data_IF_832923305567
#
_entry.id   IF_832923305567
#
_cell.length_a   1.000
_cell.length_b   1.000
_cell.length_c   1.000
_cell.angle_alpha   90.00
_cell.angle_beta   90.00
_cell.angle_gamma   90.00
#
_symmetry.space_group_name_H-M   'P 1'
#
loop_
_entity.id
_entity.type
_entity.pdbx_description
1 polymer ?
#
# COMPACT_ATOMS: atom_id res chain seq x y z
N UNK A 1 -14.37 38.28 -55.05
CA UNK A 1 -13.45 38.04 -53.47
C UNK A 1 -14.19 37.25 -52.91
N UNK A 2 -15.09 36.57 -52.83
CA UNK A 2 -15.32 35.63 -52.24
C UNK A 2 -14.66 34.06 -51.65
N UNK A 3 -13.59 34.06 -52.73
CA UNK A 3 -13.57 32.24 -52.77
C UNK A 3 -11.67 32.33 -51.52
N UNK A 4 -11.16 33.26 -51.31
CA UNK A 4 -10.30 33.04 -50.19
C UNK A 4 -10.87 33.10 -48.68
N UNK A 5 -12.10 33.14 -48.31
CA UNK A 5 -12.50 33.16 -47.05
C UNK A 5 -12.41 31.41 -46.65
N UNK A 6 -12.59 30.46 -47.60
CA UNK A 6 -13.19 29.18 -47.42
C UNK A 6 -11.74 28.18 -46.60
N UNK A 7 -10.40 28.97 -47.14
CA UNK A 7 -9.43 28.77 -46.87
C UNK A 7 -8.54 28.66 -45.32
N UNK A 8 -9.02 30.05 -44.76
CA UNK A 8 -8.60 30.60 -43.84
C UNK A 8 -9.64 29.87 -42.22
N UNK A 9 -10.37 28.81 -42.47
CA UNK A 9 -11.25 28.36 -41.88
C UNK A 9 -10.33 26.83 -41.12
N UNK A 10 -9.61 26.16 -42.04
CA UNK A 10 -9.52 24.84 -42.06
C UNK A 10 -7.88 25.01 -41.22
N UNK A 11 -7.56 26.09 -41.34
CA UNK A 11 -5.96 26.09 -40.64
C UNK A 11 -6.54 26.08 -38.95
N UNK A 12 -7.65 26.18 -38.32
CA UNK A 12 -7.98 26.35 -37.17
C UNK A 12 -8.25 25.27 -36.98
N UNK A 13 -8.54 24.12 -37.64
CA UNK A 13 -9.52 22.27 -37.29
C UNK A 13 -8.80 21.62 -36.31
N UNK A 14 -7.40 22.23 -36.67
CA UNK A 14 -5.73 21.22 -36.49
C UNK A 14 -5.11 21.45 -34.83
N UNK A 15 -5.82 22.01 -34.13
CA UNK A 15 -5.68 22.53 -32.80
C UNK A 15 -6.48 20.97 -32.02
N UNK A 16 -5.49 19.92 -32.20
CA UNK A 16 -5.80 18.54 -31.14
C UNK A 16 -4.48 18.77 -29.93
N UNK A 17 -5.00 19.54 -28.87
CA UNK A 17 -3.61 19.44 -27.59
C UNK A 17 -3.80 18.21 -27.36
N UNK A 18 -2.94 17.51 -27.46
CA UNK A 18 -3.34 15.16 -27.10
C UNK A 18 -3.40 15.71 -25.07
N UNK A 19 -4.81 15.16 -25.31
CA UNK A 19 -4.86 15.37 -23.79
C UNK A 19 -4.52 14.58 -22.88
N UNK A 20 -3.20 14.91 -22.09
CA UNK A 20 -2.20 14.38 -21.35
C UNK A 20 -2.87 13.98 -20.05
N UNK A 21 -3.74 12.64 -20.59
CA UNK A 21 -4.46 12.06 -18.62
C UNK A 21 -3.23 11.56 -18.08
N UNK A 22 -3.30 11.41 -16.89
CA UNK A 22 -2.72 10.11 -16.32
C UNK A 22 -3.01 8.73 -16.45
N UNK A 23 -2.67 7.44 -16.63
CA UNK A 23 -3.20 6.55 -16.36
C UNK A 23 -3.50 6.12 -14.97
N UNK A 24 -4.81 5.64 -15.02
CA UNK A 24 -5.39 5.14 -13.70
C UNK A 24 -4.49 3.82 -13.22
N UNK A 25 -3.54 3.36 -14.11
CA UNK A 25 -2.43 1.97 -13.36
C UNK A 25 -1.54 3.00 -12.91
N UNK A 26 -1.10 4.11 -12.69
CA UNK A 26 -0.11 4.71 -12.74
C UNK A 26 -0.80 5.50 -10.82
N UNK A 27 -0.20 4.76 -10.06
CA UNK A 27 -0.23 4.84 -8.66
C UNK A 27 0.53 6.11 -7.65
N UNK A 28 0.45 7.14 -8.18
CA UNK A 28 1.19 8.30 -7.18
C UNK A 28 1.08 8.30 -5.55
N UNK A 29 0.32 7.32 -5.16
CA UNK A 29 0.75 7.06 -3.76
C UNK A 29 0.17 5.07 -3.56
N UNK A 30 1.60 4.30 -3.26
CA UNK A 30 1.56 2.95 -3.15
C UNK A 30 1.52 2.91 -2.09
N UNK A 31 1.04 1.48 -1.69
CA UNK A 31 0.87 0.69 -0.54
C UNK A 31 1.68 -0.28 -0.54
N UNK A 32 1.92 0.00 0.75
CA UNK A 32 2.92 -1.63 1.58
C UNK A 32 2.14 -3.09 1.12
N UNK A 33 2.64 -3.76 -0.02
CA UNK A 33 2.02 -5.20 -0.12
C UNK A 33 3.27 -6.06 0.64
N UNK A 34 1.82 -6.44 1.92
CA UNK A 34 2.84 -7.89 2.43
C UNK A 34 2.08 -9.10 1.74
N UNK A 35 2.90 -9.98 1.90
CA UNK A 35 2.50 -11.69 1.85
C UNK A 35 2.58 -12.17 2.67
N UNK A 36 1.93 -13.37 2.99
CA UNK A 36 1.92 -14.72 4.23
C UNK A 36 2.00 -15.53 3.84
N UNK A 37 3.61 -16.26 4.65
CA UNK A 37 4.11 -17.54 3.63
C UNK A 37 4.12 -18.21 5.09
N UNK A 38 4.11 -19.85 4.46
CA UNK A 38 4.12 -21.14 5.21
C UNK A 38 5.63 -20.87 6.22
N UNK A 39 5.68 -21.11 7.71
CA UNK A 39 7.03 -20.89 8.37
C UNK A 39 7.69 -22.20 8.25
N UNK A 40 6.82 -23.37 8.01
CA UNK A 40 7.62 -24.87 7.33
C UNK A 40 7.89 -25.30 6.09
N UNK A 41 7.52 -24.10 4.97
CA UNK A 41 7.78 -24.20 3.85
C UNK A 41 7.79 -22.40 2.91
N UNK A 42 8.59 -22.05 2.88
CA UNK A 42 8.76 -20.79 2.58
C UNK A 42 8.33 -20.23 0.86
N UNK A 43 8.25 -20.88 0.36
CA UNK A 43 8.09 -20.85 -1.11
C UNK A 43 6.23 -21.19 -0.98
N UNK A 44 5.70 -21.49 0.22
CA UNK A 44 4.28 -21.72 -0.55
C UNK A 44 3.37 -20.39 0.71
N UNK A 45 2.42 -20.01 0.02
CA UNK A 45 1.55 -18.67 0.76
C UNK A 45 0.66 -19.66 1.51
N UNK A 46 0.76 -18.93 2.82
CA UNK A 46 -0.40 -19.22 3.62
C UNK A 46 -1.20 -18.18 4.07
N UNK A 47 -2.75 -18.78 3.74
CA UNK A 47 -4.15 -17.62 4.28
C UNK A 47 -3.86 -17.71 5.68
N UNK A 48 -3.98 -16.05 5.57
CA UNK A 48 -4.56 -15.83 7.77
C UNK A 48 -5.70 -15.92 7.51
N UNK A 49 -6.73 -17.03 8.28
CA UNK A 49 -7.78 -16.84 8.61
C UNK A 49 -8.31 -15.59 9.25
N UNK A 50 -9.13 -14.94 8.89
CA UNK A 50 -10.28 -13.38 9.13
C UNK A 50 -9.22 -12.38 9.74
N UNK A 51 -8.32 -12.29 8.26
CA UNK A 51 -7.39 -11.03 8.56
C UNK A 51 -7.78 -9.56 8.73
N UNK A 52 -7.39 -8.59 9.50
CA UNK A 52 -7.74 -7.46 9.45
C UNK A 52 -7.04 -6.90 10.14
N UNK A 53 -6.53 -5.68 9.52
CA UNK A 53 -5.35 -4.34 9.79
C UNK A 53 -5.91 -2.93 10.12
N UNK A 54 -5.34 -2.76 11.75
CA UNK A 54 -5.22 -1.33 12.07
C UNK A 54 -4.04 -0.80 12.14
N UNK A 55 -4.03 0.74 11.78
CA UNK A 55 -2.78 1.81 12.12
C UNK A 55 -2.65 1.85 13.74
N UNK A 56 -1.36 2.09 13.94
CA UNK A 56 -1.94 2.47 15.14
C UNK A 56 -0.80 4.08 15.03
N UNK A 57 -1.50 4.99 16.23
CA UNK A 57 -0.40 6.18 15.85
C UNK A 57 0.41 6.23 17.22
N UNK A 58 1.04 7.28 17.50
CA UNK A 58 2.37 7.61 18.73
C UNK A 58 1.59 7.13 20.01
N UNK A 59 0.62 7.04 20.26
CA UNK A 59 0.33 6.78 22.00
C UNK A 59 -0.35 5.36 21.83
N UNK A 60 -0.41 4.48 20.77
CA UNK A 60 -1.03 3.11 20.65
C UNK A 60 -2.51 3.16 20.31
N UNK A 61 -2.93 4.32 20.17
CA UNK A 61 -4.40 4.38 19.64
C UNK A 61 -4.74 3.76 18.18
N UNK A 62 -5.72 2.85 17.76
CA UNK A 62 -6.02 2.50 16.45
C UNK A 62 -6.81 3.00 15.30
N UNK A 63 -6.10 3.16 14.45
CA UNK A 63 -6.88 4.33 13.35
C UNK A 63 -7.31 3.23 12.54
N UNK A 64 -8.00 3.32 11.96
CA UNK A 64 -9.03 2.61 10.57
C UNK A 64 -8.09 3.23 9.32
N UNK A 65 -8.23 1.66 8.58
CA UNK A 65 -7.62 1.65 7.87
C UNK A 65 -8.57 2.25 6.43
N UNK A 66 -8.71 3.11 5.33
CA UNK A 66 -9.78 3.20 4.77
C UNK A 66 -9.63 2.29 3.50
N UNK A 67 -10.80 1.34 3.65
CA UNK A 67 -11.44 0.06 2.63
C UNK A 67 -10.96 -0.96 3.54
N UNK A 68 -9.89 -0.75 4.43
CA UNK A 68 -9.97 -2.27 5.06
C UNK A 68 -10.86 -3.47 5.58
N UNK A 69 -11.37 -4.65 5.37
CA UNK A 69 -11.90 -5.39 5.86
C UNK A 69 -11.39 -6.76 6.35
N UNK A 70 -12.16 -7.23 7.30
CA UNK A 70 -12.40 -8.69 7.74
C UNK A 70 -12.38 -10.01 6.50
N UNK A 71 -11.03 -10.25 5.88
CA UNK A 71 -11.52 -11.40 5.00
C UNK A 71 -10.06 -12.58 5.44
N UNK A 72 -10.26 -13.69 5.15
CA UNK A 72 -9.39 -14.35 5.04
C UNK A 72 -8.79 -14.16 3.82
N UNK A 73 -6.92 -13.95 3.57
CA UNK A 73 -6.22 -13.65 2.70
C UNK A 73 -4.85 -14.12 3.04
N UNK A 74 -4.04 -14.52 1.90
CA UNK A 74 -2.47 -14.30 2.34
C UNK A 74 -1.91 -13.20 1.79
N UNK A 75 -2.45 -12.07 1.54
CA UNK A 75 -2.09 -11.04 0.60
C UNK A 75 -2.51 -10.15 1.55
N UNK A 76 -2.10 -8.65 1.67
CA UNK A 76 -2.60 -7.33 2.37
C UNK A 76 -1.71 -6.23 2.14
N UNK A 77 -2.41 -5.20 1.58
CA UNK A 77 -1.96 -3.78 1.28
C UNK A 77 -2.21 -2.57 1.81
N UNK A 78 -1.36 -2.13 2.50
CA UNK A 78 -1.47 -1.28 3.94
C UNK A 78 -0.73 0.25 3.44
N UNK A 79 -1.49 1.48 4.05
CA UNK A 79 -1.22 2.80 3.24
C UNK A 79 0.13 2.94 3.86
N UNK A 80 0.84 4.03 3.30
CA UNK A 80 1.71 4.50 3.74
C UNK A 80 1.82 6.01 3.70
N UNK A 81 2.19 7.06 4.56
CA UNK A 81 2.42 8.19 4.89
C UNK A 81 3.45 8.97 4.63
N UNK A 82 3.39 9.53 3.36
CA UNK A 82 4.75 10.23 3.34
C UNK A 82 5.31 11.25 4.04
N UNK A 83 4.25 11.82 4.93
CA UNK A 83 4.41 12.66 6.34
C UNK A 83 5.31 12.48 7.35
N UNK A 84 5.52 10.99 7.41
CA UNK A 84 6.17 10.61 8.41
C UNK A 84 6.99 9.11 8.51
N UNK A 85 8.13 8.74 9.67
CA UNK A 85 9.37 8.13 9.14
C UNK A 85 9.05 6.69 9.85
N UNK A 86 8.06 6.68 10.32
CA UNK A 86 7.91 5.22 11.37
C UNK A 86 6.23 5.51 10.99
N UNK A 87 5.68 4.09 10.83
CA UNK A 87 4.71 3.44 11.07
C UNK A 87 4.51 1.98 11.58
N UNK A 88 3.33 1.97 12.94
CA UNK A 88 2.92 0.86 13.07
C UNK A 88 1.29 -0.06 12.77
N UNK A 89 1.47 -1.05 12.48
CA UNK A 89 0.24 -1.85 12.09
C UNK A 89 0.13 -3.22 12.89
N UNK A 90 -1.69 -2.93 13.64
CA UNK A 90 -1.72 -3.88 14.48
C UNK A 90 -2.51 -5.17 13.04
N UNK A 91 -1.86 -6.66 13.15
CA UNK A 91 -2.38 -7.06 12.97
C UNK A 91 -3.24 -8.56 12.92
N UNK A 92 -4.59 -8.75 13.27
CA UNK A 92 -5.34 -9.47 13.41
C UNK A 92 -5.49 -10.53 12.74
N UNK A 93 -5.21 -12.03 13.60
CA UNK A 93 -5.53 -13.22 13.24
C UNK A 93 -6.87 -14.04 13.83
N UNK A 94 -7.95 -14.47 12.70
CA UNK A 94 -9.23 -14.89 13.44
C UNK A 94 -9.88 -13.23 14.29
N UNK A 95 -9.82 -12.77 13.72
CA UNK A 95 -10.03 -10.85 14.16
C UNK A 95 -11.82 -11.71 14.22
N UNK A 96 -12.68 -11.34 15.38
CA UNK A 96 -14.17 -11.14 15.37
C UNK A 96 -14.90 -10.06 16.20
N UNK A 97 -15.44 -9.21 16.37
CA UNK A 97 -16.26 -8.25 17.11
C UNK A 97 -18.06 -8.86 17.81
N UNK A 98 -17.51 -10.15 18.50
CA UNK A 98 -19.16 -9.88 19.33
C UNK A 98 -19.67 -8.99 20.48
N UNK A 99 -20.23 -8.33 20.52
CA UNK A 99 -21.18 -7.65 21.23
C UNK A 99 -20.08 -6.07 21.84
N UNK A 100 -19.25 -6.18 20.83
CA UNK A 100 -18.45 -4.65 20.34
C UNK A 100 -17.10 -4.97 21.55
N UNK A 101 -16.78 -6.22 21.76
CA UNK A 101 -15.70 -6.59 22.14
C UNK A 101 -14.86 -7.44 21.41
N UNK A 102 -13.54 -7.08 20.81
CA UNK A 102 -12.70 -7.19 19.32
C UNK A 102 -12.16 -8.48 20.47
N UNK A 103 -12.33 -9.86 19.48
CA UNK A 103 -11.33 -10.92 19.45
C UNK A 103 -10.42 -11.12 18.35
N UNK A 104 -9.66 -12.52 18.58
CA UNK A 104 -8.62 -12.42 17.96
C UNK A 104 -7.06 -12.10 18.06
N UNK A 105 -6.28 -12.88 17.73
CA UNK A 105 -4.77 -12.98 18.32
C UNK A 105 -4.58 -11.55 17.27
N UNK A 106 -3.97 -10.61 17.78
CA UNK A 106 -2.84 -9.69 17.20
C UNK A 106 -1.68 -9.63 17.45
N UNK A 107 -0.65 -9.32 16.59
CA UNK A 107 0.85 -8.59 16.35
C UNK A 107 0.96 -7.17 15.71
N UNK A 108 2.19 -6.87 16.22
CA UNK A 108 2.22 -5.65 15.59
C UNK A 108 3.17 -5.23 14.75
N UNK A 109 3.20 -5.04 13.96
CA UNK A 109 4.65 -4.50 12.81
C UNK A 109 4.93 -3.04 12.98
N UNK A 110 5.96 -2.53 13.45
CA UNK A 110 6.72 -1.63 13.01
C UNK A 110 8.18 -1.65 12.35
N UNK A 111 8.03 -0.30 11.21
CA UNK A 111 8.31 0.24 9.99
C UNK A 111 8.52 1.49 10.32
N UNK A 112 10.40 1.51 9.59
CA UNK A 112 10.77 2.47 9.14
C UNK A 112 11.02 2.85 7.73
N UNK A 113 10.65 3.74 7.56
CA UNK A 113 11.41 4.02 5.71
C UNK A 113 11.05 5.97 5.74
N UNK A 114 12.12 6.31 4.68
CA UNK A 114 11.84 7.28 4.00
C UNK A 114 11.06 7.84 2.84
N UNK A 115 10.85 8.82 2.61
CA UNK A 115 9.88 9.25 1.61
C UNK A 115 10.58 10.15 0.03
N UNK A 116 10.68 9.89 -0.87
CA UNK A 116 10.93 10.67 -1.70
C UNK A 116 9.86 10.91 -2.99
N UNK A 117 10.31 12.29 -3.26
CA UNK A 117 9.07 12.80 -4.46
C UNK A 117 9.92 12.47 -5.63
N UNK A 118 9.51 11.42 -6.50
CA UNK A 118 9.77 11.17 -7.81
C UNK A 118 8.16 11.78 -8.98
N UNK A 119 9.41 12.93 -9.51
CA UNK A 119 8.51 13.61 -10.89
C UNK A 119 8.33 12.00 -11.87
N UNK A 120 6.95 11.82 -12.21
CA UNK A 120 6.61 10.99 -13.10
C UNK A 120 6.25 11.77 -14.37
N UNK A 121 5.38 12.78 -14.54
CA UNK A 121 5.43 13.34 -15.85
C UNK A 121 4.44 14.73 -15.97
N UNK A 122 4.26 15.32 -16.70
CA UNK A 122 3.61 16.52 -17.12
C UNK A 122 1.84 15.85 -16.49
N UNK A 123 1.18 14.57 -17.26
CA UNK A 123 0.04 14.26 -17.04
C UNK A 123 -0.17 13.99 -15.67
N UNK A 124 0.71 13.32 -14.60
CA UNK A 124 0.47 12.24 -13.79
C UNK A 124 0.87 12.69 -12.27
N UNK A 125 2.24 13.94 -12.66
CA UNK A 125 2.89 14.83 -11.48
C UNK A 125 3.99 13.91 -10.69
N UNK A 126 3.81 14.06 -9.52
CA UNK A 126 4.62 13.71 -8.76
C UNK A 126 4.30 12.14 -8.18
N UNK A 127 5.09 11.70 -7.74
CA UNK A 127 4.62 10.13 -7.25
C UNK A 127 5.82 10.37 -5.73
N UNK A 128 4.53 9.55 -4.22
CA UNK A 128 6.00 8.89 -3.48
C UNK A 128 6.77 7.74 -3.69
N UNK A 129 7.74 7.60 -3.55
CA UNK A 129 8.66 6.57 -3.31
C UNK A 129 9.08 6.21 -1.93
N UNK A 130 8.68 5.13 -1.31
CA UNK A 130 9.17 5.04 -0.17
C UNK A 130 10.15 4.11 -0.38
N UNK A 131 11.25 4.02 0.95
CA UNK A 131 12.85 3.24 0.72
C UNK A 131 12.60 2.70 2.12
N UNK A 132 12.12 1.52 2.18
CA UNK A 132 12.08 0.89 3.56
C UNK A 132 13.09 0.68 4.48
N UNK A 133 13.58 0.84 5.82
CA UNK A 133 15.17 1.26 6.68
C UNK A 133 14.95 -0.21 7.28
N UNK A 134 14.10 -0.16 8.27
CA UNK A 134 13.66 -1.25 9.05
C UNK A 134 12.24 -2.11 9.42
N UNK A 135 11.73 -3.63 9.45
CA UNK A 135 10.88 -3.85 9.36
C UNK A 135 11.30 -4.76 11.10
N UNK A 136 10.08 -4.41 11.75
CA UNK A 136 10.24 -5.09 13.22
C UNK A 136 8.95 -5.88 13.41
N UNK A 137 8.73 -7.30 14.07
CA UNK A 137 7.49 -7.48 14.63
C UNK A 137 7.62 -7.23 15.98
N UNK A 138 7.14 -6.69 16.64
CA UNK A 138 6.73 -6.26 18.14
C UNK A 138 7.01 -7.62 19.03
N UNK A 139 7.85 -7.72 20.09
CA UNK A 139 7.64 -8.88 20.85
C UNK A 139 6.45 -8.86 22.19
N UNK A 140 5.83 -10.12 21.69
CA UNK A 140 4.40 -10.66 22.33
C UNK A 140 4.49 -11.83 23.11
N UNK A 141 3.82 -12.30 23.70
CA UNK A 141 3.65 -13.48 24.51
C UNK A 141 3.16 -14.53 23.74
N UNK A 142 2.32 -14.06 22.72
CA UNK A 142 1.32 -15.37 22.07
C UNK A 142 1.84 -14.59 20.59
N UNK A 143 2.79 -14.53 19.90
CA UNK A 143 3.22 -14.05 18.15
C UNK A 143 2.31 -14.93 17.04
N UNK A 144 1.38 -14.80 16.50
CA UNK A 144 1.40 -15.31 15.46
C UNK A 144 1.99 -15.66 14.21
N UNK A 145 2.96 -14.20 14.42
CA UNK A 145 3.88 -13.86 13.06
C UNK A 145 4.99 -14.18 14.07
N UNK A 146 5.86 -15.39 13.13
CA UNK A 146 7.40 -15.60 14.01
C UNK A 146 8.64 -14.94 13.28
N UNK A 147 8.18 -14.19 11.90
CA UNK A 147 9.46 -13.65 11.23
C UNK A 147 8.80 -13.01 9.85
N UNK A 148 9.72 -11.55 9.67
CA UNK A 148 9.46 -10.93 8.67
C UNK A 148 10.83 -10.53 7.45
N UNK A 149 10.67 -10.60 6.44
CA UNK A 149 11.60 -10.57 5.89
C UNK A 149 11.27 -9.62 4.38
N UNK A 150 11.79 -8.40 4.22
CA UNK A 150 12.51 -7.50 3.44
C UNK A 150 12.71 -7.85 1.96
N UNK A 151 11.13 -8.03 0.75
CA UNK A 151 11.75 -9.06 -0.30
C UNK A 151 12.14 -7.74 -0.82
N UNK A 152 11.98 -6.59 -0.89
CA UNK A 152 11.77 -5.50 -1.56
C UNK A 152 11.77 -4.03 -0.59
N UNK A 153 13.24 -3.49 -0.95
CA UNK A 153 13.07 -2.15 0.41
C UNK A 153 12.22 -0.93 -0.63
N UNK A 154 12.08 -1.04 -1.96
CA UNK A 154 11.50 0.43 -2.51
C UNK A 154 10.14 0.31 -2.90
N UNK A 155 9.02 0.89 -2.17
CA UNK A 155 7.56 0.82 -2.53
C UNK A 155 6.99 1.83 -3.49
N UNK A 156 7.17 1.29 -4.86
CA UNK A 156 6.90 2.13 -5.84
C UNK A 156 5.77 1.70 -6.51
N UNK A 157 5.14 0.67 -6.33
CA UNK A 157 4.15 0.18 -6.81
C UNK A 157 3.39 -0.67 -6.19
N UNK A 158 1.95 -1.76 -6.35
CA UNK A 158 1.66 -2.50 -5.54
C UNK A 158 1.51 -3.91 -6.57
N UNK A 159 2.73 -4.37 -7.66
CA UNK A 159 2.48 -5.60 -8.32
C UNK A 159 3.27 -6.28 -7.64
N UNK A 160 4.41 -5.58 -6.62
CA UNK A 160 5.28 -6.86 -6.19
C UNK A 160 4.88 -6.74 -4.54
N UNK A 161 5.64 -8.39 -4.23
CA UNK A 161 5.96 -7.95 -2.62
C UNK A 161 6.62 -7.23 -1.83
N UNK A 162 6.55 -6.79 -1.06
CA UNK A 162 7.57 -5.61 -0.06
C UNK A 162 8.58 -6.14 0.83
N UNK A 163 7.34 -7.30 1.74
CA UNK A 163 7.57 -7.66 3.02
C UNK A 163 6.86 -9.10 2.81
N UNK A 164 7.72 -10.23 3.55
CA UNK A 164 7.22 -11.69 3.20
C UNK A 164 7.30 -11.79 4.59
N UNK A 165 5.78 -12.22 5.47
CA UNK A 165 5.63 -12.40 6.95
C UNK A 165 5.45 -14.45 7.04
N UNK A 166 6.09 -14.90 8.12
CA UNK A 166 5.99 -16.33 7.93
C UNK A 166 5.14 -16.68 9.50
N UNK A 167 4.18 -17.53 9.04
CA UNK A 167 3.26 -18.01 10.21
C UNK A 167 3.19 -19.39 10.09
#
# INVERSE_FOLDING_TARGET
>A
MHKYIFITIIFFLISCEPDDICSNATQTTPRLVIEFYNIENSNELKTVPALFAVGLDNDGNEINITNETVSSRDRIELPLDGGVNSLRFKLYKNYDLIDGVTSGNFDIINMNYFTEIEFVSRSCGFMNKYTIEELAIEIDSDPWMNTATISSYEVKNENITHVQIFH
#
